data_IF_223557523021
#
_entry.id   IF_223557523021
#
_cell.length_a   1.000
_cell.length_b   1.000
_cell.length_c   1.000
_cell.angle_alpha   90.00
_cell.angle_beta   90.00
_cell.angle_gamma   90.00
#
_symmetry.space_group_name_H-M   'P 1'
#
loop_
_entity.id
_entity.type
_entity.pdbx_description
1 polymer ?
#
# COMPACT_ATOMS: atom_id res chain seq x y z
N UNK A 1 17.25 -41.34 -22.76
CA UNK A 1 16.52 -40.58 -21.69
C UNK A 1 16.32 -38.95 -21.95
N UNK A 2 15.37 -38.92 -22.81
CA UNK A 2 15.40 -37.66 -23.94
C UNK A 2 14.81 -36.22 -23.71
N UNK A 3 15.37 -35.31 -23.15
CA UNK A 3 15.23 -34.31 -23.48
C UNK A 3 14.07 -33.71 -22.11
N UNK A 4 13.85 -33.92 -21.09
CA UNK A 4 13.50 -33.37 -19.97
C UNK A 4 13.54 -32.12 -19.66
N UNK A 5 14.63 -31.61 -20.19
CA UNK A 5 15.32 -29.87 -19.87
C UNK A 5 14.45 -28.98 -20.46
N UNK A 6 13.96 -28.87 -21.62
CA UNK A 6 13.03 -28.22 -22.54
C UNK A 6 12.02 -27.91 -21.62
N UNK A 7 10.64 -29.13 -20.73
CA UNK A 7 9.60 -29.28 -20.69
C UNK A 7 10.09 -28.48 -19.26
N UNK A 8 11.28 -28.41 -18.38
CA UNK A 8 11.42 -28.11 -17.18
C UNK A 8 11.24 -26.26 -17.43
N UNK A 9 12.18 -26.40 -18.31
CA UNK A 9 11.97 -24.79 -18.87
C UNK A 9 10.82 -23.84 -18.62
N UNK A 10 10.23 -24.47 -19.32
CA UNK A 10 9.00 -24.35 -20.04
C UNK A 10 7.58 -24.00 -18.77
N UNK A 11 7.55 -25.18 -17.64
CA UNK A 11 6.90 -25.01 -16.83
C UNK A 11 7.87 -23.85 -15.82
N UNK A 12 9.25 -23.64 -15.64
CA UNK A 12 9.73 -22.80 -14.51
C UNK A 12 9.28 -21.10 -15.34
N UNK A 13 9.31 -21.36 -16.39
CA UNK A 13 8.41 -19.67 -17.41
C UNK A 13 7.16 -19.60 -17.05
N UNK A 14 5.84 -20.08 -17.02
CA UNK A 14 4.96 -20.60 -17.27
C UNK A 14 4.83 -20.16 -15.16
N UNK A 15 5.45 -20.70 -14.37
CA UNK A 15 5.23 -20.84 -12.94
C UNK A 15 5.68 -19.18 -12.22
N UNK A 16 6.82 -18.72 -12.98
CA UNK A 16 7.42 -17.45 -12.76
C UNK A 16 6.33 -16.54 -13.51
N UNK A 17 5.76 -16.62 -14.65
CA UNK A 17 4.67 -15.31 -14.87
C UNK A 17 3.75 -15.37 -13.83
N UNK A 18 3.74 -16.75 -13.88
CA UNK A 18 1.71 -16.73 -12.58
C UNK A 18 2.19 -16.32 -11.30
N UNK A 19 3.24 -16.13 -10.74
CA UNK A 19 3.81 -15.32 -9.30
C UNK A 19 4.17 -14.01 -9.46
N UNK A 20 4.56 -13.87 -10.78
CA UNK A 20 4.48 -11.93 -11.08
C UNK A 20 3.27 -11.34 -11.21
N UNK A 21 2.24 -12.40 -11.73
CA UNK A 21 0.63 -11.60 -12.46
C UNK A 21 0.25 -11.83 -10.84
N UNK A 22 0.21 -12.19 -10.17
CA UNK A 22 -0.16 -12.93 -8.35
C UNK A 22 0.70 -11.20 -7.95
N UNK A 23 1.73 -11.55 -7.58
CA UNK A 23 2.15 -9.95 -6.64
C UNK A 23 2.12 -9.05 -7.58
N UNK A 24 1.74 -8.78 -8.43
CA UNK A 24 1.47 -7.48 -9.53
C UNK A 24 -0.21 -7.18 -8.70
N UNK A 25 -0.75 -8.16 -8.86
CA UNK A 25 -2.38 -8.43 -8.71
C UNK A 25 -2.26 -7.73 -6.78
N UNK A 26 -1.57 -8.26 -5.76
CA UNK A 26 -1.72 -8.52 -4.58
C UNK A 26 -1.51 -6.48 -4.37
N UNK A 27 -0.15 -5.84 -5.06
CA UNK A 27 0.54 -4.93 -5.20
C UNK A 27 -0.45 -3.96 -5.60
N UNK A 28 -0.93 -4.06 -6.54
CA UNK A 28 -2.60 -3.69 -7.33
C UNK A 28 -3.15 -3.01 -5.94
N UNK A 29 -4.06 -3.96 -5.03
CA UNK A 29 -5.06 -4.48 -4.77
C UNK A 29 -4.46 -3.16 -3.10
N UNK A 30 -2.93 -3.64 -2.83
CA UNK A 30 -2.48 -2.65 -1.47
C UNK A 30 -2.44 -1.38 -1.75
N UNK A 31 -1.98 -0.88 -2.86
CA UNK A 31 -1.24 0.25 -3.61
C UNK A 31 -2.53 1.10 -2.98
N UNK A 32 -3.55 0.81 -3.35
CA UNK A 32 -4.79 2.02 -3.55
C UNK A 32 -5.30 2.35 -2.14
N UNK A 33 -4.71 2.21 -1.19
CA UNK A 33 -4.90 1.98 0.54
C UNK A 33 -3.88 2.69 1.32
N UNK A 34 -2.53 2.21 0.93
CA UNK A 34 -1.09 2.95 1.81
C UNK A 34 -0.09 3.67 0.80
N UNK A 35 -0.10 3.72 -0.36
CA UNK A 35 0.83 4.67 -1.27
C UNK A 35 0.33 5.31 -2.43
N UNK A 36 -1.10 4.95 -2.84
CA UNK A 36 -1.77 6.03 -3.71
C UNK A 36 -2.19 7.18 -3.26
N UNK A 37 -3.03 7.32 -2.17
CA UNK A 37 -3.57 8.13 -1.76
C UNK A 37 -2.73 9.45 -1.11
N UNK A 38 -2.46 10.67 -2.27
CA UNK A 38 -1.82 11.60 -2.34
C UNK A 38 -2.41 12.36 -1.00
N UNK A 39 -1.52 12.85 0.57
CA UNK A 39 -2.24 13.27 1.18
C UNK A 39 -1.56 14.95 0.99
N UNK A 40 -2.19 15.60 1.59
CA UNK A 40 -1.75 17.36 2.04
C UNK A 40 -1.53 17.66 3.24
N UNK A 41 0.02 17.76 3.82
CA UNK A 41 0.07 18.65 4.82
C UNK A 41 -1.07 19.80 5.05
N UNK A 42 -1.12 20.11 5.61
CA UNK A 42 -2.05 20.88 6.57
C UNK A 42 -1.30 21.48 7.62
N UNK A 43 -1.24 23.09 7.77
CA UNK A 43 -0.52 23.31 9.16
C UNK A 43 -1.77 24.42 9.97
N UNK A 44 -2.74 24.20 10.45
CA UNK A 44 -3.26 25.00 12.17
C UNK A 44 -2.21 25.80 13.27
N UNK A 45 -3.06 26.81 13.31
CA UNK A 45 -2.85 27.46 14.93
C UNK A 45 -3.73 26.98 16.07
N UNK A 46 -3.53 26.63 16.92
CA UNK A 46 -4.26 26.45 17.62
C UNK A 46 -4.04 27.34 20.00
N UNK A 47 -4.87 28.12 20.03
CA UNK A 47 -3.98 28.47 21.33
C UNK A 47 -4.07 27.62 22.26
N UNK A 48 -4.77 26.24 22.16
CA UNK A 48 -4.48 25.25 23.70
C UNK A 48 -4.72 23.56 22.90
N UNK A 49 -3.64 23.00 22.96
CA UNK A 49 -3.57 21.60 21.84
C UNK A 49 -3.18 20.11 22.90
N UNK A 50 -3.78 21.05 24.68
CA UNK A 50 -3.57 19.95 25.57
C UNK A 50 -4.65 18.21 25.41
N UNK A 51 -3.38 17.34 25.28
CA UNK A 51 -4.19 16.33 25.34
C UNK A 51 -3.79 15.28 23.52
N UNK A 52 -3.60 16.91 22.77
CA UNK A 52 -3.38 16.11 21.17
C UNK A 52 -1.62 15.04 20.88
N UNK A 53 -2.06 14.56 20.60
CA UNK A 53 -0.48 13.10 20.17
C UNK A 53 -0.17 13.30 18.81
N UNK A 54 0.89 13.20 18.86
CA UNK A 54 1.48 12.57 17.01
C UNK A 54 0.53 11.23 16.74
N UNK A 55 -0.39 11.16 15.66
CA UNK A 55 -0.97 9.92 14.98
C UNK A 55 -2.18 9.71 15.59
N UNK A 56 -2.43 11.39 16.18
CA UNK A 56 -4.14 11.06 16.61
C UNK A 56 -5.29 11.46 15.43
N UNK A 57 -6.09 10.78 15.34
CA UNK A 57 -7.26 11.20 14.35
C UNK A 57 -7.43 12.51 13.35
N UNK A 58 -7.57 12.45 13.14
CA UNK A 58 -8.28 14.18 11.81
C UNK A 58 -9.63 13.49 11.75
N UNK A 59 -10.65 14.10 11.35
CA UNK A 59 -12.22 13.77 11.21
C UNK A 59 -12.75 14.96 10.63
N UNK A 60 -13.07 14.59 9.49
CA UNK A 60 -13.94 16.14 8.80
C UNK A 60 -15.47 15.29 8.56
N UNK A 61 -16.68 16.36 9.10
CA UNK A 61 -17.56 15.73 9.39
C UNK A 61 -18.11 14.00 9.86
N UNK A 62 -17.49 14.07 10.29
CA UNK A 62 -17.30 12.14 11.21
C UNK A 62 -16.74 11.38 11.05
N UNK A 63 -16.09 11.72 9.29
CA UNK A 63 -15.07 10.66 8.54
C UNK A 63 -13.86 10.74 8.70
N UNK A 64 -13.26 10.13 9.14
CA UNK A 64 -11.58 9.86 9.12
C UNK A 64 -11.00 10.19 8.02
N UNK A 65 -10.12 11.64 7.93
CA UNK A 65 -9.65 12.33 7.08
C UNK A 65 -8.17 12.03 6.97
N UNK A 66 -7.46 11.74 7.96
CA UNK A 66 -5.87 11.46 8.36
C UNK A 66 -5.60 11.56 9.74
N UNK A 67 -3.88 11.97 9.97
CA UNK A 67 -3.94 11.68 11.75
C UNK A 67 -2.73 12.72 11.60
N UNK A 68 -2.37 13.99 12.61
CA UNK A 68 -1.39 14.64 13.29
C UNK A 68 -0.45 14.24 12.95
N UNK A 69 0.83 14.73 12.65
CA UNK A 69 2.17 14.60 12.11
C UNK A 69 2.80 15.97 12.41
N UNK A 70 4.22 15.43 13.11
CA UNK A 70 4.99 16.76 13.54
C UNK A 70 5.58 17.42 12.34
#
# INVERSE_FOLDING_TARGET
MESSAKTQFKIGLFLSIGIFLILGTIFMLGADRAFFKKYVTLHAHFEQVQGLAEGSVVSFSGITVGNIKD
#
